data_IF_639261353958
#
_entry.id   IF_639261353958
#
_cell.length_a   1.000
_cell.length_b   1.000
_cell.length_c   1.000
_cell.angle_alpha   90.00
_cell.angle_beta   90.00
_cell.angle_gamma   90.00
#
_symmetry.space_group_name_H-M   'P 1'
#
loop_
_entity.id
_entity.type
_entity.pdbx_description
1 polymer ?
#
# COMPACT_ATOMS: atom_id res chain seq x y z
N UNK A 1 37.32 -12.27 29.30
CA UNK A 1 37.70 -10.23 30.20
C UNK A 1 36.33 -10.49 30.70
N UNK A 2 36.32 -9.94 31.69
CA UNK A 2 35.45 -9.76 33.18
C UNK A 2 34.36 -10.51 33.18
N UNK A 3 33.94 -11.61 34.13
CA UNK A 3 33.73 -11.74 35.89
C UNK A 3 32.62 -12.29 35.83
N UNK A 4 32.19 -13.04 36.57
CA UNK A 4 31.06 -13.53 37.14
C UNK A 4 31.29 -12.28 38.72
N UNK A 5 30.46 -11.93 39.27
CA UNK A 5 29.99 -12.00 41.09
C UNK A 5 28.37 -11.80 41.21
N UNK A 6 27.85 -13.35 41.87
CA UNK A 6 26.80 -13.14 42.69
C UNK A 6 26.51 -12.37 43.79
N UNK A 7 25.74 -12.12 44.18
CA UNK A 7 25.15 -11.58 45.48
C UNK A 7 24.64 -10.33 46.23
N UNK A 8 23.87 -10.35 46.35
CA UNK A 8 23.18 -8.63 47.47
C UNK A 8 21.50 -8.56 47.13
N UNK A 9 20.62 -8.97 48.54
CA UNK A 9 19.16 -8.66 48.23
C UNK A 9 19.05 -7.03 48.84
N UNK A 10 18.49 -6.57 47.81
CA UNK A 10 17.74 -5.17 48.15
C UNK A 10 15.85 -5.29 47.84
N UNK A 11 15.52 -4.83 48.79
CA UNK A 11 13.54 -4.11 48.67
C UNK A 11 12.74 -4.57 48.26
N UNK A 12 11.79 -5.43 48.81
CA UNK A 12 10.82 -5.54 48.86
C UNK A 12 9.74 -3.92 48.81
N UNK A 13 9.82 -3.11 47.88
CA UNK A 13 9.40 -1.96 47.58
C UNK A 13 8.01 -2.29 47.82
N UNK A 14 7.18 -2.38 48.48
CA UNK A 14 5.88 -2.56 48.39
C UNK A 14 5.21 -0.76 47.97
N UNK A 15 5.05 -0.87 46.75
CA UNK A 15 4.28 0.20 45.91
C UNK A 15 2.79 -0.08 46.42
N UNK A 16 2.63 0.36 47.50
CA UNK A 16 0.80 0.71 47.34
C UNK A 16 0.74 1.95 46.85
N UNK A 17 0.32 1.12 45.56
CA UNK A 17 -0.62 1.79 44.27
C UNK A 17 -2.20 2.34 44.93
N UNK A 18 -2.45 3.05 45.53
CA UNK A 18 -3.91 3.13 45.98
C UNK A 18 -4.65 2.84 44.42
N UNK A 19 -5.44 1.97 44.37
CA UNK A 19 -6.54 1.83 43.41
C UNK A 19 -7.60 2.94 43.89
N UNK A 20 -7.50 3.77 43.50
CA UNK A 20 -8.86 5.00 43.25
C UNK A 20 -9.48 4.23 42.46
N UNK A 21 -10.12 3.28 42.66
CA UNK A 21 -11.65 2.78 41.61
C UNK A 21 -13.00 2.97 42.42
N UNK A 22 -13.47 3.54 42.10
CA UNK A 22 -14.83 4.23 42.39
C UNK A 22 -16.16 2.33 42.73
N UNK A 23 -16.40 2.37 44.03
CA UNK A 23 -17.33 1.71 44.15
C UNK A 23 -18.75 1.36 43.37
N UNK A 24 -18.77 0.07 42.81
CA UNK A 24 -20.17 -0.55 42.59
C UNK A 24 -20.22 -1.47 43.74
N UNK A 25 -22.09 -0.97 44.13
CA UNK A 25 -22.91 -1.56 45.18
C UNK A 25 -23.45 -2.59 44.58
N UNK A 26 -22.82 -4.08 45.22
CA UNK A 26 -23.83 -5.26 44.42
C UNK A 26 -23.06 -6.66 44.88
N UNK A 27 -22.40 -6.81 46.18
CA UNK A 27 -22.21 -7.84 46.83
C UNK A 27 -23.35 -8.50 48.35
N UNK A 28 -23.83 -8.94 48.29
CA UNK A 28 -24.30 -9.57 49.53
C UNK A 28 -23.55 -10.77 49.89
N UNK A 29 -23.71 -10.44 51.38
CA UNK A 29 -22.69 -11.69 51.87
C UNK A 29 -24.16 -12.82 52.37
N UNK A 30 -23.98 -14.00 51.63
CA UNK A 30 -24.10 -15.19 52.78
C UNK A 30 -23.76 -16.17 51.46
N UNK A 31 -22.55 -16.68 52.09
CA UNK A 31 -22.56 -18.35 52.20
C UNK A 31 -20.66 -18.70 52.45
N UNK A 32 -20.63 -19.38 53.76
CA UNK A 32 -19.04 -19.29 53.95
C UNK A 32 -18.25 -20.64 53.32
N UNK A 33 -18.38 -20.15 51.95
CA UNK A 33 -16.91 -20.95 51.49
C UNK A 33 -15.60 -20.30 50.75
N UNK A 34 -14.61 -20.41 51.03
CA UNK A 34 -13.41 -19.70 50.83
C UNK A 34 -13.22 -19.71 49.27
N UNK A 35 -13.95 -18.29 48.64
CA UNK A 35 -13.11 -17.99 47.33
C UNK A 35 -12.40 -18.35 46.92
N UNK A 36 -11.18 -19.32 46.93
CA UNK A 36 -10.16 -19.77 46.20
C UNK A 36 -10.29 -20.68 45.38
N UNK A 37 -11.30 -20.54 44.40
CA UNK A 37 -11.58 -20.93 43.05
C UNK A 37 -11.96 -19.81 41.73
N UNK A 38 -10.73 -18.99 41.65
CA UNK A 38 -11.47 -18.39 40.58
C UNK A 38 -9.77 -17.42 39.86
N UNK A 39 -9.65 -17.66 38.97
CA UNK A 39 -8.42 -17.64 37.94
C UNK A 39 -7.27 -18.59 37.77
N UNK A 40 -7.76 -19.72 37.41
CA UNK A 40 -6.70 -20.32 36.56
C UNK A 40 -6.55 -20.22 35.18
N UNK A 41 -6.93 -18.79 34.38
CA UNK A 41 -6.87 -18.57 33.42
C UNK A 41 -4.97 -18.40 32.76
N UNK A 42 -4.47 -19.16 32.83
CA UNK A 42 -3.07 -18.98 32.15
C UNK A 42 -2.78 -17.98 31.00
N UNK A 43 -1.56 -17.57 31.34
CA UNK A 43 -1.17 -15.83 30.37
C UNK A 43 -1.31 -16.75 28.91
N UNK A 44 -2.20 -15.56 28.00
CA UNK A 44 -2.71 -16.36 27.00
C UNK A 44 -1.20 -16.19 25.96
N UNK A 45 -0.93 -17.72 25.55
CA UNK A 45 -0.16 -17.98 24.53
C UNK A 45 -0.41 -17.14 23.45
N UNK A 46 0.69 -16.22 23.27
CA UNK A 46 1.15 -15.40 21.78
C UNK A 46 1.65 -16.62 21.37
N UNK A 47 0.43 -17.24 20.38
CA UNK A 47 1.09 -17.98 19.15
C UNK A 47 1.34 -16.75 18.48
N UNK A 48 3.11 -16.69 17.63
CA UNK A 48 3.50 -15.44 16.94
C UNK A 48 3.07 -16.46 16.04
N UNK A 49 1.65 -15.18 15.16
CA UNK A 49 1.54 -15.23 13.87
C UNK A 49 2.27 -14.66 13.21
N UNK A 50 2.77 -15.48 12.14
CA UNK A 50 3.46 -14.37 10.37
C UNK A 50 2.65 -13.51 9.72
N UNK A 51 2.92 -11.84 10.05
CA UNK A 51 1.53 -11.43 9.45
C UNK A 51 1.52 -11.61 7.81
N UNK A 52 2.27 -12.08 6.90
CA UNK A 52 2.06 -12.71 5.15
C UNK A 52 1.17 -13.74 5.70
N UNK A 53 1.37 -14.71 6.17
CA UNK A 53 0.36 -15.84 6.57
C UNK A 53 -1.27 -15.43 6.29
N UNK A 54 -1.83 -14.15 6.73
CA UNK A 54 -2.53 -13.28 6.42
C UNK A 54 -3.52 -13.07 5.14
N UNK A 55 -2.29 -12.77 4.29
CA UNK A 55 -2.29 -12.11 2.93
C UNK A 55 -2.71 -13.00 2.01
N UNK A 56 -3.55 -12.93 0.80
CA UNK A 56 -3.91 -13.61 -0.36
C UNK A 56 -3.11 -12.94 -1.29
N UNK A 57 -2.93 -13.64 -2.63
CA UNK A 57 -2.66 -12.98 -3.79
C UNK A 57 -3.63 -13.00 -4.78
N UNK A 58 -3.45 -11.95 -5.86
CA UNK A 58 -4.53 -11.18 -6.65
C UNK A 58 -3.89 -11.22 -7.75
N UNK A 59 -4.50 -11.35 -9.32
CA UNK A 59 -3.65 -11.43 -10.59
C UNK A 59 -4.29 -10.06 -11.19
N UNK A 60 -3.14 -8.93 -11.18
CA UNK A 60 -3.58 -7.76 -11.99
C UNK A 60 -3.76 -7.50 -13.69
N UNK A 61 -4.75 -7.70 -13.80
CA UNK A 61 -5.30 -7.40 -15.73
C UNK A 61 -5.11 -6.08 -15.67
N UNK A 62 -4.13 -5.97 -17.08
CA UNK A 62 -4.34 -4.80 -18.06
C UNK A 62 -6.14 -4.91 -18.67
N UNK A 63 -6.79 -3.54 -19.39
CA UNK A 63 -7.89 -3.76 -19.86
C UNK A 63 -7.09 -4.10 -21.23
N UNK A 64 -8.05 -4.43 -22.43
CA UNK A 64 -7.95 -5.05 -23.04
C UNK A 64 -7.04 -4.22 -24.64
N UNK A 65 -6.78 -3.05 -24.47
CA UNK A 65 -6.16 -2.68 -24.95
C UNK A 65 -4.66 -2.40 -25.23
N UNK A 66 -4.04 -3.28 -24.42
CA UNK A 66 -2.70 -4.01 -24.39
C UNK A 66 -3.20 -5.51 -24.58
N UNK A 67 -1.51 -5.51 -25.54
CA UNK A 67 -1.70 -7.14 -26.09
C UNK A 67 -1.19 -8.22 -24.83
N UNK A 68 -0.30 -7.43 -23.41
CA UNK A 68 -0.33 -8.52 -22.35
C UNK A 68 -0.62 -7.97 -21.76
N UNK A 69 -2.32 -8.86 -21.27
CA UNK A 69 -3.07 -8.78 -19.99
C UNK A 69 -2.66 -9.14 -18.79
N UNK A 70 -1.15 -9.30 -18.52
CA UNK A 70 -1.24 -9.86 -17.18
C UNK A 70 0.17 -9.33 -16.70
N UNK A 71 -0.57 -8.23 -15.55
CA UNK A 71 0.83 -7.48 -15.29
C UNK A 71 1.48 -7.95 -14.00
N UNK A 72 0.73 -8.83 -13.12
CA UNK A 72 1.71 -9.16 -11.98
C UNK A 72 1.06 -9.41 -11.06
N UNK A 73 1.23 -9.96 -9.84
CA UNK A 73 0.43 -10.23 -8.70
C UNK A 73 -0.01 -9.29 -7.57
N UNK A 74 -0.46 -8.67 -6.92
CA UNK A 74 -0.74 -7.90 -5.96
C UNK A 74 -1.30 -8.69 -4.63
N UNK A 75 -0.33 -8.59 -3.15
CA UNK A 75 -0.74 -9.01 -2.50
C UNK A 75 -2.33 -8.16 -1.49
N UNK A 76 -2.96 -8.51 -0.25
CA UNK A 76 -4.05 -8.03 0.82
C UNK A 76 -4.03 -8.98 1.27
N UNK A 77 -4.47 -8.30 2.37
CA UNK A 77 -5.07 -8.97 4.23
C UNK A 77 -6.58 -9.40 3.07
N UNK A 78 -6.56 -10.75 3.61
CA UNK A 78 -7.81 -11.71 4.03
C UNK A 78 -8.57 -10.62 4.66
N UNK A 79 -10.22 -10.73 4.05
CA UNK A 79 -11.07 -10.15 4.83
C UNK A 79 -11.15 -10.40 6.32
N UNK A 80 -10.99 -9.31 7.39
CA UNK A 80 -11.22 -9.66 8.85
C UNK A 80 -12.37 -8.42 9.00
N UNK A 81 -13.13 -8.87 9.88
CA UNK A 81 -14.05 -8.65 10.39
C UNK A 81 -15.39 -7.60 9.07
N UNK A 82 -15.24 -6.33 9.55
CA UNK A 82 -15.84 -5.10 8.44
C UNK A 82 -15.00 -4.91 7.57
N UNK A 83 -13.83 -4.82 7.34
CA UNK A 83 -12.46 -4.68 6.32
C UNK A 83 -12.45 -6.23 5.16
N UNK A 84 -12.97 -5.51 4.17
CA UNK A 84 -13.20 -6.11 2.63
C UNK A 84 -12.03 -6.36 1.95
N UNK A 85 -11.16 -7.42 1.58
CA UNK A 85 -9.79 -7.44 1.20
C UNK A 85 -10.65 -6.56 -0.52
N UNK A 86 -11.84 -6.60 -0.81
CA UNK A 86 -11.70 -6.38 -2.58
C UNK A 86 -11.33 -4.31 -2.21
N UNK A 87 -12.10 -3.84 -0.97
CA UNK A 87 -12.13 -2.49 -1.16
C UNK A 87 -10.78 -2.15 -0.99
N UNK A 88 -9.77 -2.83 -0.10
CA UNK A 88 -8.47 -2.51 0.02
C UNK A 88 -7.31 -2.89 -1.13
N UNK A 89 -8.10 -3.41 -2.61
CA UNK A 89 -7.36 -4.05 -3.54
C UNK A 89 -7.96 -2.34 -4.65
N UNK A 90 -8.99 -1.82 -4.59
CA UNK A 90 -9.96 -0.88 -5.56
C UNK A 90 -9.17 0.08 -5.02
N UNK A 91 -8.97 1.10 -5.90
CA UNK A 91 -8.47 2.59 -6.13
C UNK A 91 -6.39 2.36 -5.78
N UNK A 92 -6.14 0.94 -5.90
CA UNK A 92 -4.71 0.98 -6.11
C UNK A 92 -4.18 0.92 -7.57
N UNK A 93 -3.08 2.39 -7.36
CA UNK A 93 -2.95 2.80 -8.72
C UNK A 93 -1.38 1.80 -8.94
N UNK A 94 -1.30 1.55 -10.27
CA UNK A 94 -0.14 0.49 -10.58
C UNK A 94 0.95 1.29 -11.68
N UNK A 95 1.77 1.27 -11.38
CA UNK A 95 3.26 2.06 -12.83
C UNK A 95 3.53 1.19 -12.91
N UNK A 96 3.10 0.57 -14.44
CA UNK A 96 3.65 -0.14 -15.86
C UNK A 96 4.48 0.41 -16.56
N UNK A 97 5.83 0.09 -17.33
CA UNK A 97 6.60 0.35 -18.35
C UNK A 97 5.19 0.13 -19.92
N UNK A 98 5.60 0.79 -20.67
CA UNK A 98 4.74 0.36 -22.32
C UNK A 98 5.34 -1.23 -22.57
N UNK A 99 6.75 -1.30 -22.25
CA UNK A 99 7.18 -1.99 -22.90
C UNK A 99 6.97 -3.50 -22.24
N UNK A 100 6.42 -3.65 -20.77
CA UNK A 100 6.24 -5.06 -20.33
C UNK A 100 4.65 -4.80 -20.54
N UNK A 101 3.72 -3.87 -21.69
CA UNK A 101 2.15 -4.54 -21.92
C UNK A 101 2.19 -4.72 -23.71
N UNK A 102 2.87 -4.15 -24.29
CA UNK A 102 3.00 -4.59 -25.63
C UNK A 102 4.11 -5.21 -26.30
N UNK A 103 5.09 -5.11 -25.12
CA UNK A 103 6.29 -6.42 -25.89
C UNK A 103 7.29 -4.88 -26.91
N UNK A 104 7.25 -3.86 -27.02
CA UNK A 104 7.59 -2.95 -27.84
C UNK A 104 9.37 -2.18 -27.52
N UNK A 105 10.00 -1.81 -27.85
CA UNK A 105 11.10 -1.23 -27.22
C UNK A 105 11.18 0.02 -26.75
N UNK A 106 10.27 0.51 -26.87
CA UNK A 106 9.69 2.23 -26.42
C UNK A 106 9.32 1.78 -24.67
N UNK A 107 10.29 1.61 -24.23
CA UNK A 107 10.42 1.86 -22.40
C UNK A 107 9.98 3.29 -22.02
N UNK A 108 10.11 4.16 -22.49
CA UNK A 108 10.16 5.39 -22.17
C UNK A 108 9.10 5.97 -21.80
N UNK A 109 7.81 5.32 -22.09
CA UNK A 109 6.51 5.71 -21.80
C UNK A 109 6.14 4.60 -20.10
N UNK A 110 5.43 5.37 -19.14
CA UNK A 110 4.95 4.83 -17.85
C UNK A 110 3.12 5.18 -17.72
N UNK A 111 2.73 3.91 -17.87
CA UNK A 111 1.26 4.00 -17.54
C UNK A 111 1.25 3.59 -16.34
N UNK A 112 -0.04 4.45 -15.90
CA UNK A 112 -0.94 4.46 -14.50
C UNK A 112 -1.98 3.90 -14.89
N UNK A 113 -1.71 2.55 -13.99
CA UNK A 113 -3.18 1.54 -14.25
C UNK A 113 -4.12 1.49 -12.73
N UNK A 114 -5.19 1.96 -12.79
CA UNK A 114 -6.27 1.62 -11.62
C UNK A 114 -6.80 0.70 -11.03
N UNK A 115 -7.14 0.51 -10.21
CA UNK A 115 -7.83 -0.60 -9.88
C UNK A 115 -9.27 -0.72 -9.73
N UNK A 116 -10.16 -0.90 -11.07
CA UNK A 116 -11.44 -0.61 -10.24
C UNK A 116 -12.69 -1.18 -9.73
N UNK A 117 -12.28 -2.65 -10.47
CA UNK A 117 -12.91 -4.05 -10.41
C UNK A 117 -12.03 -5.29 -9.26
N UNK A 118 -12.54 -6.26 -8.73
CA UNK A 118 -12.49 -6.90 -8.71
C UNK A 118 -12.80 -8.40 -8.62
N UNK A 119 -12.55 -9.45 -9.45
CA UNK A 119 -13.59 -10.74 -9.94
C UNK A 119 -12.86 -11.47 -9.13
N UNK A 120 -13.25 -11.79 -8.39
CA UNK A 120 -12.64 -13.13 -8.37
C UNK A 120 -11.10 -13.18 -7.68
N UNK A 121 -10.48 -13.54 -8.02
CA UNK A 121 -8.73 -13.50 -7.97
C UNK A 121 -8.20 -12.76 -8.61
N UNK A 122 -8.69 -11.99 -9.94
CA UNK A 122 -8.68 -11.28 -10.98
C UNK A 122 -8.87 -9.52 -10.63
N UNK A 123 -8.06 -8.76 -10.59
CA UNK A 123 -8.76 -7.52 -10.27
C UNK A 123 -8.27 -6.75 -11.88
N UNK A 124 -9.24 -6.51 -12.23
CA UNK A 124 -9.63 -5.35 -13.74
C UNK A 124 -8.99 -4.00 -13.44
N UNK A 125 -8.37 -3.42 -14.44
CA UNK A 125 -7.69 -2.02 -14.17
C UNK A 125 -7.86 -1.28 -15.24
N UNK A 126 -8.10 -0.35 -14.70
CA UNK A 126 -8.65 1.18 -16.27
C UNK A 126 -7.33 2.19 -16.30
N UNK A 127 -7.57 2.57 -17.05
CA UNK A 127 -6.50 3.50 -17.79
C UNK A 127 -6.66 5.07 -16.40
N UNK A 128 -5.68 5.75 -15.70
CA UNK A 128 -5.90 6.37 -14.95
C UNK A 128 -4.82 7.56 -15.65
N UNK A 129 -3.29 7.45 -16.12
CA UNK A 129 -2.71 8.17 -16.84
C UNK A 129 -1.60 7.91 -17.10
N UNK A 130 -0.87 8.28 -18.09
CA UNK A 130 0.29 8.20 -18.53
C UNK A 130 1.49 9.70 -18.21
N UNK A 131 2.75 8.64 -18.25
CA UNK A 131 3.84 9.58 -17.90
C UNK A 131 5.43 9.32 -18.64
N UNK A 132 5.98 10.47 -18.93
CA UNK A 132 6.89 9.72 -19.77
C UNK A 132 8.44 9.74 -18.64
N UNK A 133 9.27 8.70 -18.49
CA UNK A 133 10.19 8.11 -17.86
C UNK A 133 11.21 9.59 -17.36
N UNK A 134 11.90 9.67 -16.46
CA UNK A 134 12.36 10.81 -15.90
C UNK A 134 14.20 11.03 -16.37
N UNK A 135 14.40 10.12 -16.92
CA UNK A 135 15.82 10.08 -18.11
C UNK A 135 15.56 10.73 -19.35
N UNK A 136 14.14 9.94 -19.74
CA UNK A 136 13.65 10.65 -21.32
C UNK A 136 13.66 11.77 -21.28
N UNK A 137 12.90 12.44 -20.23
CA UNK A 137 12.42 13.48 -19.92
C UNK A 137 13.56 14.63 -19.76
N UNK A 138 14.85 14.48 -19.20
CA UNK A 138 15.85 14.59 -19.01
C UNK A 138 16.88 14.87 -20.03
N UNK A 139 16.88 13.71 -20.89
CA UNK A 139 17.56 14.22 -22.37
C UNK A 139 17.22 14.65 -23.62
N UNK A 140 16.07 14.85 -23.06
CA UNK A 140 15.31 15.60 -24.40
C UNK A 140 15.60 17.26 -24.01
N UNK A 141 15.83 17.85 -22.94
CA UNK A 141 16.29 19.31 -22.49
C UNK A 141 18.15 19.08 -22.59
N UNK A 142 18.12 19.97 -23.75
CA UNK A 142 19.59 20.42 -24.06
C UNK A 142 19.60 21.87 -24.08
N UNK A 143 21.01 22.37 -23.62
CA UNK A 143 21.04 23.97 -24.24
C UNK A 143 20.91 24.33 -25.79
N UNK A 144 21.38 25.62 -25.53
CA UNK A 144 21.08 26.41 -26.99
C UNK A 144 19.98 26.00 -27.46
N UNK A 145 18.76 25.19 -27.36
CA UNK A 145 17.25 24.90 -28.22
C UNK A 145 16.18 25.97 -26.71
N UNK A 146 15.05 26.50 -27.14
CA UNK A 146 14.01 27.01 -26.78
C UNK A 146 13.20 25.23 -26.65
N UNK A 147 12.35 25.65 -25.02
CA UNK A 147 12.11 24.33 -25.00
C UNK A 147 9.99 25.14 -24.86
N UNK A 148 9.37 24.57 -25.57
CA UNK A 148 8.03 24.94 -25.88
C UNK A 148 7.17 24.05 -24.87
N UNK A 149 6.13 24.64 -24.12
CA UNK A 149 5.90 23.34 -23.22
C UNK A 149 3.94 24.16 -23.32
N UNK A 150 3.27 23.11 -23.19
CA UNK A 150 1.61 23.56 -23.62
C UNK A 150 0.74 22.22 -23.02
N UNK A 151 -0.44 22.79 -22.13
CA UNK A 151 -1.19 22.03 -21.39
C UNK A 151 -2.49 22.73 -21.53
N UNK A 152 -3.25 21.53 -21.64
CA UNK A 152 -4.66 21.92 -22.27
C UNK A 152 -5.99 20.74 -21.11
N UNK A 153 -6.37 21.00 -20.54
CA UNK A 153 -7.64 20.42 -20.15
C UNK A 153 -8.55 19.69 -21.14
N UNK A 154 -9.08 18.85 -21.36
CA UNK A 154 -9.87 18.35 -22.81
C UNK A 154 -10.99 17.30 -21.99
N UNK A 155 -12.47 17.65 -22.29
CA UNK A 155 -13.23 16.14 -21.52
C UNK A 155 -13.33 15.36 -23.29
N UNK A 156 -13.46 13.89 -22.92
CA UNK A 156 -13.62 13.17 -23.68
C UNK A 156 -15.17 12.74 -23.83
N UNK A 157 -15.81 12.13 -25.16
CA UNK A 157 -17.41 12.21 -25.63
C UNK A 157 -17.80 10.93 -23.75
N UNK A 158 -16.77 10.32 -23.03
CA UNK A 158 -17.23 9.59 -22.80
C UNK A 158 -17.54 9.98 -20.67
N UNK A 159 -17.23 11.42 -20.71
CA UNK A 159 -16.99 12.00 -19.82
C UNK A 159 -15.76 12.29 -18.80
N UNK A 160 -14.81 11.90 -18.99
CA UNK A 160 -13.51 11.50 -18.39
C UNK A 160 -13.27 13.31 -18.61
N UNK A 161 -12.28 13.58 -17.95
CA UNK A 161 -11.21 15.01 -17.87
C UNK A 161 -10.45 14.78 -17.72
N UNK A 162 -9.18 15.32 -19.04
CA UNK A 162 -7.92 14.60 -18.97
C UNK A 162 -6.98 16.08 -18.95
N UNK A 163 -6.22 16.16 -18.22
CA UNK A 163 -5.37 17.14 -18.37
C UNK A 163 -3.87 16.55 -19.45
N UNK A 164 -3.59 16.97 -20.46
CA UNK A 164 -2.88 16.79 -21.48
C UNK A 164 -1.77 17.80 -21.62
N UNK A 165 -0.37 17.21 -21.67
CA UNK A 165 1.08 17.54 -21.31
C UNK A 165 1.65 18.08 -22.69
N UNK A 166 2.25 18.16 -23.44
CA UNK A 166 3.01 18.43 -24.63
C UNK A 166 3.92 19.22 -24.18
N UNK A 167 5.25 18.79 -24.26
CA UNK A 167 6.63 19.35 -24.62
C UNK A 167 7.08 18.82 -25.71
N UNK A 168 7.86 20.29 -26.43
CA UNK A 168 8.38 20.20 -27.88
C UNK A 168 9.63 20.90 -27.75
N UNK A 169 10.66 20.82 -28.45
CA UNK A 169 11.93 21.15 -28.44
C UNK A 169 11.81 21.59 -30.19
N UNK A 170 12.83 22.96 -30.20
CA UNK A 170 13.19 23.71 -31.76
C UNK A 170 14.46 22.47 -32.27
N UNK A 171 13.93 22.45 -33.78
CA UNK A 171 14.80 21.35 -34.25
C UNK A 171 15.94 22.37 -35.05
N UNK A 172 17.30 22.52 -34.62
CA UNK A 172 18.54 23.03 -35.33
C UNK A 172 18.82 22.87 -36.91
N UNK A 173 18.55 23.79 -37.49
CA UNK A 173 17.98 23.32 -39.20
C UNK A 173 19.78 22.92 -39.83
N UNK A 174 20.15 21.57 -40.75
CA UNK A 174 21.55 20.81 -40.72
C UNK A 174 22.19 22.11 -41.48
N UNK A 175 22.04 23.12 -42.08
CA UNK A 175 22.84 24.62 -42.70
C UNK A 175 22.98 25.42 -41.90
N UNK A 176 22.21 25.28 -40.34
CA UNK A 176 22.50 26.48 -39.85
C UNK A 176 24.06 26.97 -38.93
N UNK A 177 24.19 28.07 -39.41
CA UNK A 177 25.62 27.97 -38.82
C UNK A 177 25.46 28.55 -37.10
#
# INVERSE_FOLDING_TARGET
>A
MWVLRPGGPAAFTLAVWACAHPFEPGCRRDSGLPCYVLWAHGPPKFHRVDPFSKKDWYDVKAPAMFNIRNIGKTLVTRTQGTKIASDGLKGRVFEVSLADLQNDEVAFRKFKLITEDVQGKNCLTNFHGMDLTRDKMCSMVKKWQTMIEAHVDVKTTDGYLLRLFCVGFTKKRNNQI
#
